data_IF_040144743917
#
_entry.id   IF_040144743917
#
_cell.length_a   1.000
_cell.length_b   1.000
_cell.length_c   1.000
_cell.angle_alpha   90.00
_cell.angle_beta   90.00
_cell.angle_gamma   90.00
#
_symmetry.space_group_name_H-M   'P 1'
#
loop_
_entity.id
_entity.type
_entity.pdbx_description
1 polymer ?
#
# COMPACT_ATOMS: atom_id res chain seq x y z
N UNK A 1 -7.24 -45.17 -28.97
CA UNK A 1 -7.51 -44.06 -28.57
C UNK A 1 -7.28 -43.67 -27.40
N UNK A 2 -6.04 -42.85 -26.99
CA UNK A 2 -6.04 -42.31 -25.62
C UNK A 2 -7.19 -41.34 -25.16
N UNK A 3 -7.52 -41.25 -24.03
CA UNK A 3 -8.49 -40.84 -23.27
C UNK A 3 -8.13 -38.95 -22.78
N UNK A 4 -8.78 -38.12 -23.15
CA UNK A 4 -7.87 -36.69 -23.18
C UNK A 4 -7.86 -36.67 -21.63
N UNK A 5 -6.95 -36.01 -21.03
CA UNK A 5 -6.70 -36.03 -19.50
C UNK A 5 -7.44 -33.87 -19.09
N UNK A 6 -8.28 -35.00 -18.05
CA UNK A 6 -9.35 -34.13 -17.68
C UNK A 6 -8.72 -32.68 -17.42
N UNK A 7 -9.05 -31.78 -17.89
CA UNK A 7 -8.05 -30.20 -17.33
C UNK A 7 -9.16 -29.62 -16.06
N UNK A 8 -8.18 -30.09 -15.18
CA UNK A 8 -8.77 -29.84 -14.22
C UNK A 8 -8.69 -28.33 -13.90
N UNK A 9 -10.14 -27.71 -13.41
CA UNK A 9 -10.39 -26.42 -13.43
C UNK A 9 -9.73 -25.83 -12.11
N UNK A 10 -8.70 -24.76 -12.11
CA UNK A 10 -7.87 -24.18 -11.03
C UNK A 10 -8.73 -22.71 -11.03
N UNK A 11 -9.48 -23.14 -9.77
CA UNK A 11 -10.04 -21.66 -9.14
C UNK A 11 -9.17 -21.33 -8.45
N UNK A 12 -8.76 -20.07 -9.42
CA UNK A 12 -7.88 -18.56 -8.84
C UNK A 12 -8.75 -17.58 -8.56
N UNK A 13 -8.45 -16.88 -7.14
CA UNK A 13 -8.96 -15.85 -6.32
C UNK A 13 -8.76 -14.27 -7.01
N UNK A 14 -9.56 -13.98 -7.51
CA UNK A 14 -9.52 -12.59 -8.51
C UNK A 14 -9.23 -11.66 -7.05
N UNK A 15 -9.74 -11.34 -6.25
CA UNK A 15 -9.74 -10.61 -5.44
C UNK A 15 -9.14 -10.55 -3.90
N UNK A 16 -8.18 -9.82 -3.64
CA UNK A 16 -7.71 -9.75 -2.49
C UNK A 16 -7.89 -9.33 -1.47
N UNK A 17 -7.39 -9.28 -0.14
CA UNK A 17 -8.42 -8.70 1.21
C UNK A 17 -7.93 -7.24 1.13
N UNK A 18 -8.18 -6.58 1.56
CA UNK A 18 -8.08 -5.39 1.68
C UNK A 18 -6.73 -5.02 2.82
N UNK A 19 -5.74 -3.87 2.24
CA UNK A 19 -4.49 -3.82 2.64
C UNK A 19 -3.99 -5.41 2.90
N UNK A 20 -3.35 -6.30 2.12
CA UNK A 20 -2.90 -7.41 1.78
C UNK A 20 -1.36 -6.75 1.99
N UNK A 21 -0.74 -7.39 2.87
CA UNK A 21 0.81 -6.93 3.39
C UNK A 21 1.80 -7.67 2.26
N UNK A 22 1.39 -8.95 2.36
CA UNK A 22 1.90 -9.62 0.58
C UNK A 22 2.18 -9.61 -0.50
N UNK A 23 1.93 -8.33 -0.62
CA UNK A 23 1.70 -7.47 -1.76
C UNK A 23 2.99 -6.53 -2.42
N UNK A 24 3.21 -6.05 -0.73
CA UNK A 24 4.24 -5.07 -0.15
C UNK A 24 5.67 -5.92 -0.20
N UNK A 25 6.11 -6.58 0.88
CA UNK A 25 7.23 -7.38 0.62
C UNK A 25 6.72 -8.78 0.52
N UNK A 26 6.67 -9.54 -0.67
CA UNK A 26 6.14 -10.96 -1.24
C UNK A 26 6.77 -12.24 0.29
N UNK A 27 5.93 -13.11 0.05
CA UNK A 27 6.02 -13.98 1.30
C UNK A 27 7.08 -14.85 0.39
N UNK A 28 8.04 -15.82 1.41
CA UNK A 28 8.69 -17.30 0.66
C UNK A 28 7.84 -18.47 0.54
N UNK A 29 7.73 -19.18 -0.60
CA UNK A 29 7.22 -20.22 -1.34
C UNK A 29 7.52 -21.41 -0.66
N UNK A 30 8.28 -22.01 -0.05
CA UNK A 30 8.79 -22.25 0.95
C UNK A 30 7.99 -22.39 2.11
N UNK A 31 7.81 -21.13 2.84
CA UNK A 31 6.96 -20.88 4.32
C UNK A 31 5.60 -20.67 4.26
N UNK A 32 5.32 -20.57 2.48
CA UNK A 32 3.83 -20.74 2.24
C UNK A 32 2.88 -22.16 2.42
N UNK A 33 3.87 -23.14 1.63
CA UNK A 33 3.44 -24.27 1.66
C UNK A 33 3.68 -25.38 2.90
N UNK A 34 4.56 -24.35 4.00
CA UNK A 34 4.92 -25.18 5.56
C UNK A 34 3.68 -24.77 5.85
N UNK A 35 2.97 -23.48 6.04
CA UNK A 35 1.69 -23.17 6.75
C UNK A 35 2.37 -22.73 7.74
N UNK A 36 1.37 -22.76 9.09
CA UNK A 36 1.75 -23.02 10.64
C UNK A 36 1.83 -24.00 10.70
N UNK A 37 1.84 -25.42 10.08
CA UNK A 37 1.31 -26.86 10.31
C UNK A 37 2.92 -27.52 10.66
N UNK A 38 4.06 -26.76 10.14
CA UNK A 38 5.68 -27.52 10.40
C UNK A 38 5.70 -28.59 9.07
N UNK A 39 4.88 -28.70 8.36
CA UNK A 39 5.04 -30.13 7.30
C UNK A 39 6.43 -30.13 6.74
N UNK A 40 7.14 -29.07 6.70
CA UNK A 40 8.68 -29.21 6.00
C UNK A 40 9.65 -28.77 7.22
N UNK A 41 10.34 -29.75 7.66
CA UNK A 41 11.23 -29.79 8.61
C UNK A 41 12.26 -29.14 8.26
N UNK A 42 12.72 -27.82 9.39
CA UNK A 42 13.82 -27.19 9.16
C UNK A 42 13.36 -25.58 7.95
N UNK A 43 12.17 -25.24 8.33
CA UNK A 43 11.89 -24.19 7.37
C UNK A 43 10.68 -23.82 8.16
N UNK A 44 10.82 -22.68 8.17
CA UNK A 44 9.67 -21.70 9.05
C UNK A 44 8.72 -21.72 8.80
N UNK A 45 7.94 -21.64 9.94
CA UNK A 45 6.50 -21.58 9.68
C UNK A 45 5.58 -20.26 9.17
N UNK A 46 4.38 -19.96 8.21
CA UNK A 46 3.73 -18.42 8.26
C UNK A 46 3.94 -18.10 9.33
N UNK A 47 3.41 -18.24 10.35
CA UNK A 47 3.19 -17.35 11.43
C UNK A 47 4.84 -17.09 12.23
N UNK A 48 5.61 -17.38 11.94
CA UNK A 48 6.84 -16.93 12.77
C UNK A 48 7.73 -16.41 11.11
N UNK A 49 7.54 -16.26 9.84
CA UNK A 49 7.79 -15.65 8.64
C UNK A 49 7.23 -14.06 8.84
N UNK A 50 5.52 -14.24 8.71
CA UNK A 50 4.73 -13.15 9.28
C UNK A 50 5.23 -12.29 10.21
N UNK A 51 5.35 -12.54 11.65
CA UNK A 51 5.39 -11.50 12.60
C UNK A 51 6.92 -11.09 12.49
N UNK A 52 8.24 -12.08 11.99
CA UNK A 52 9.24 -11.39 11.68
C UNK A 52 9.33 -9.79 10.63
N UNK A 53 8.86 -10.53 9.62
CA UNK A 53 8.56 -9.42 8.32
C UNK A 53 8.27 -8.42 8.51
N UNK A 54 6.54 -8.78 8.69
CA UNK A 54 5.56 -7.53 8.68
C UNK A 54 5.33 -7.29 10.32
N UNK A 55 6.17 -7.50 11.39
CA UNK A 55 5.94 -7.43 13.02
C UNK A 55 4.35 -7.84 13.48
N UNK A 56 3.32 -8.26 12.43
CA UNK A 56 2.11 -8.76 12.79
C UNK A 56 1.71 -10.55 12.23
N UNK A 57 1.28 -11.14 12.90
CA UNK A 57 1.03 -12.80 12.79
C UNK A 57 -0.19 -12.90 11.54
N UNK A 58 -0.86 -11.51 11.58
CA UNK A 58 -1.75 -11.66 9.79
C UNK A 58 -1.76 -10.35 9.42
N UNK A 59 -1.07 -10.75 8.22
CA UNK A 59 -0.38 -9.23 7.35
C UNK A 59 -1.92 -8.97 6.54
N UNK A 60 -2.92 -8.19 7.16
CA UNK A 60 -3.91 -8.05 6.38
C UNK A 60 -4.55 -7.12 7.58
N UNK A 61 -4.92 -6.39 7.19
CA UNK A 61 -5.81 -5.10 7.30
C UNK A 61 -7.39 -5.52 7.67
N UNK A 62 -7.87 -5.45 9.22
CA UNK A 62 -9.06 -5.54 9.11
C UNK A 62 -10.03 -4.15 9.52
N UNK A 63 -11.09 -4.18 9.44
CA UNK A 63 -12.29 -2.75 9.59
C UNK A 63 -11.61 -1.53 8.66
N UNK A 64 -10.86 -1.60 7.54
CA UNK A 64 -10.78 -0.73 6.91
C UNK A 64 -11.11 0.22 6.17
N UNK A 65 -11.03 1.10 6.55
CA UNK A 65 -11.54 2.78 6.47
C UNK A 65 -10.34 3.70 5.41
N UNK A 66 -11.28 4.32 4.60
CA UNK A 66 -9.94 5.09 4.04
C UNK A 66 -11.07 6.52 3.36
N UNK A 67 -10.41 7.18 3.47
CA UNK A 67 -10.61 8.74 3.19
C UNK A 67 -9.79 9.18 2.49
N UNK A 68 -9.89 9.90 1.08
CA UNK A 68 -9.26 10.55 -0.24
C UNK A 68 -9.54 12.49 0.27
N UNK A 69 -8.42 13.01 1.40
CA UNK A 69 -8.90 13.79 1.74
C UNK A 69 -8.41 15.39 0.93
N UNK A 70 -7.22 15.31 0.17
CA UNK A 70 -6.60 15.94 -0.85
C UNK A 70 -6.13 15.25 -2.05
N UNK A 71 -6.40 16.28 -3.32
CA UNK A 71 -5.69 15.45 -3.96
C UNK A 71 -4.73 14.28 -4.19
N UNK A 72 -3.49 14.78 -3.44
CA UNK A 72 -2.50 13.93 -2.86
C UNK A 72 -2.43 13.14 -1.67
N UNK A 73 -3.30 13.23 -0.48
CA UNK A 73 -3.26 13.05 0.33
C UNK A 73 -4.66 12.01 0.81
N UNK A 74 -4.37 10.75 0.90
CA UNK A 74 -4.90 9.72 1.65
C UNK A 74 -5.07 9.31 2.85
N UNK A 75 -5.84 9.29 4.08
CA UNK A 75 -5.78 9.03 5.38
C UNK A 75 -6.52 7.61 5.22
N UNK A 76 -5.41 6.25 5.57
CA UNK A 76 -5.69 4.89 5.76
C UNK A 76 -6.39 4.72 7.61
N UNK A 77 -7.52 3.81 7.91
CA UNK A 77 -7.57 3.16 8.74
C UNK A 77 -8.13 1.93 8.70
N UNK A 78 -7.02 1.29 10.09
CA UNK A 78 -6.85 -0.36 9.88
C UNK A 78 -6.96 -0.67 10.98
N UNK A 79 -7.68 -1.89 11.64
CA UNK A 79 -6.87 -2.70 12.98
C UNK A 79 -6.05 -3.99 12.51
N UNK A 80 -5.30 -3.75 13.31
CA UNK A 80 -4.72 -5.04 13.38
C UNK A 80 -4.46 -5.68 14.91
N UNK A 81 -3.78 -7.29 14.58
CA UNK A 81 -3.88 -8.08 15.59
C UNK A 81 -2.96 -7.37 17.01
N UNK A 82 -3.12 -7.00 17.61
CA UNK A 82 -2.29 -7.04 19.06
C UNK A 82 -1.18 -5.86 19.08
N UNK A 83 -0.37 -5.61 18.04
CA UNK A 83 0.67 -4.78 17.73
C UNK A 83 0.44 -4.32 16.37
N UNK A 84 1.42 -3.12 15.93
CA UNK A 84 1.41 -1.93 14.49
C UNK A 84 2.16 -3.13 13.98
N UNK A 85 1.89 -2.87 12.65
CA UNK A 85 2.83 -3.25 11.15
C UNK A 85 4.60 -2.67 11.68
N UNK A 86 5.63 -3.75 11.24
CA UNK A 86 6.63 -3.53 11.34
C UNK A 86 7.20 -2.03 10.70
N UNK A 87 8.25 -1.32 11.33
CA UNK A 87 8.37 -0.09 10.97
C UNK A 87 8.98 -0.18 9.35
N UNK A 88 10.05 -1.53 9.06
CA UNK A 88 10.28 -2.00 8.04
C UNK A 88 8.96 -2.31 7.07
N UNK A 89 7.96 -2.78 7.25
CA UNK A 89 7.44 -2.82 6.05
C UNK A 89 6.69 -1.51 6.00
N UNK A 90 6.30 -0.76 6.57
CA UNK A 90 5.55 0.74 6.48
C UNK A 90 6.84 1.41 6.11
N UNK A 91 8.13 1.57 6.05
CA UNK A 91 9.43 1.80 4.98
C UNK A 91 8.86 1.51 3.78
N UNK A 92 8.58 0.47 3.67
CA UNK A 92 8.69 -0.61 2.38
C UNK A 92 7.70 -0.28 1.29
N UNK A 93 6.18 0.11 2.19
CA UNK A 93 5.52 1.30 1.60
C UNK A 93 5.44 1.83 1.22
N UNK A 94 5.73 2.40 2.06
CA UNK A 94 6.78 4.34 1.68
C UNK A 94 7.35 4.16 0.10
N UNK A 95 8.37 3.08 -0.42
CA UNK A 95 8.84 2.84 -1.43
C UNK A 95 8.25 2.26 -2.42
N UNK A 96 6.99 1.73 -2.77
CA UNK A 96 5.95 0.93 -3.47
C UNK A 96 5.50 1.34 -3.72
N UNK A 97 4.78 2.08 -2.82
CA UNK A 97 3.63 3.74 -3.75
C UNK A 97 4.69 5.42 -4.06
N UNK A 98 5.87 5.27 -3.58
CA UNK A 98 6.91 6.80 -3.92
C UNK A 98 5.85 7.49 -3.05
N UNK A 99 5.58 7.52 -1.83
CA UNK A 99 5.01 8.35 -0.89
C UNK A 99 5.42 8.66 0.39
N UNK A 100 4.91 10.18 1.27
CA UNK A 100 4.85 10.17 2.67
C UNK A 100 4.31 9.48 4.04
N UNK A 101 4.52 8.43 4.48
CA UNK A 101 3.84 7.93 5.55
C UNK A 101 3.83 7.86 6.49
N UNK A 102 2.87 8.80 7.16
CA UNK A 102 2.43 9.28 8.36
C UNK A 102 1.83 8.01 9.26
N UNK A 103 2.35 7.57 9.80
CA UNK A 103 1.54 6.58 10.93
C UNK A 103 1.94 6.52 12.05
N UNK A 104 0.38 6.35 12.49
CA UNK A 104 0.17 6.58 14.00
C UNK A 104 -0.46 5.10 14.24
N UNK A 105 -0.01 4.54 15.57
CA UNK A 105 -1.05 3.43 16.08
C UNK A 105 -1.36 3.51 17.47
N UNK A 106 -2.02 3.16 18.34
CA UNK A 106 -3.04 3.18 19.59
C UNK A 106 -3.49 1.80 19.61
N UNK A 107 -3.12 1.47 21.00
CA UNK A 107 -3.60 0.15 21.69
C UNK A 107 -4.41 0.69 22.47
N UNK A 108 -5.21 0.75 23.18
CA UNK A 108 -5.84 1.36 24.42
C UNK A 108 -5.62 0.62 25.89
N UNK A 109 -5.65 -0.95 25.97
CA UNK A 109 -5.76 -1.76 26.98
C UNK A 109 -4.52 -1.44 27.64
N UNK A 110 -3.09 -1.52 26.79
CA UNK A 110 -1.94 -1.59 27.31
C UNK A 110 -1.25 -0.04 27.24
N UNK A 111 -2.27 0.73 26.78
CA UNK A 111 -1.58 2.50 26.98
C UNK A 111 -0.36 2.91 25.46
N UNK A 112 -0.43 1.78 24.48
CA UNK A 112 0.96 1.55 23.75
C UNK A 112 0.63 2.40 22.67
N UNK A 113 1.59 3.96 22.49
CA UNK A 113 0.87 4.73 21.48
C UNK A 113 2.23 4.63 20.74
N UNK A 114 1.98 4.99 19.30
CA UNK A 114 3.50 5.10 18.54
C UNK A 114 3.15 5.99 17.31
N UNK A 115 3.82 7.11 17.04
CA UNK A 115 4.27 7.75 15.80
C UNK A 115 5.41 7.82 15.22
N UNK A 116 5.43 7.44 13.50
CA UNK A 116 6.67 7.36 12.65
C UNK A 116 6.12 7.85 11.61
N UNK A 117 7.10 8.75 10.98
CA UNK A 117 7.00 9.27 9.85
C UNK A 117 8.06 8.53 8.87
N UNK A 118 7.66 8.29 7.51
CA UNK A 118 8.58 7.51 6.73
C UNK A 118 8.02 7.80 5.33
N UNK A 119 9.34 8.29 4.48
CA UNK A 119 9.60 8.61 3.45
C UNK A 119 11.01 8.25 2.28
N UNK A 120 9.89 7.74 1.26
CA UNK A 120 11.18 6.85 0.56
C UNK A 120 11.86 5.48 1.55
N UNK A 121 10.89 5.28 2.12
CA UNK A 121 11.10 3.73 2.97
C UNK A 121 12.46 4.40 3.88
N UNK A 122 12.92 5.45 4.21
CA UNK A 122 13.62 5.94 5.65
C UNK A 122 12.63 6.50 6.53
N UNK A 123 13.31 6.36 7.97
CA UNK A 123 12.52 6.83 8.44
C UNK A 123 13.00 8.35 9.25
N UNK A 124 11.81 9.14 8.90
CA UNK A 124 12.15 10.49 8.91
C UNK A 124 12.42 11.09 10.19
N UNK A 125 11.27 10.98 10.99
CA UNK A 125 11.01 11.60 12.41
C UNK A 125 9.83 10.26 13.07
N UNK A 126 9.65 10.48 14.63
CA UNK A 126 9.43 10.06 15.37
C UNK A 126 8.81 11.18 16.66
N UNK A 127 7.62 11.54 16.65
CA UNK A 127 6.76 12.46 17.69
C UNK A 127 6.27 11.53 18.36
N UNK A 128 6.63 11.61 19.91
CA UNK A 128 6.02 10.21 20.39
C UNK A 128 4.79 11.59 21.34
N UNK A 129 4.99 12.42 21.11
CA UNK A 129 3.65 13.36 21.68
C UNK A 129 2.79 13.85 20.56
N UNK A 130 2.81 13.60 19.29
CA UNK A 130 2.05 13.67 18.13
C UNK A 130 0.60 13.50 18.09
N UNK A 131 0.06 14.01 18.73
CA UNK A 131 -1.78 13.35 18.51
C UNK A 131 -2.10 12.75 17.48
N UNK A 132 -3.02 12.01 17.42
CA UNK A 132 -3.61 11.64 16.12
C UNK A 132 -5.06 12.43 16.40
N UNK A 133 -5.53 12.80 15.06
CA UNK A 133 -6.45 13.16 14.53
C UNK A 133 -7.73 12.48 15.00
N UNK A 134 -7.82 11.46 15.62
CA UNK A 134 -8.90 10.94 16.12
C UNK A 134 -9.43 9.40 15.43
N UNK A 135 -9.68 8.52 15.50
CA UNK A 135 -10.61 7.48 14.69
C UNK A 135 -12.55 8.20 14.31
N UNK A 136 -12.63 8.98 15.01
CA UNK A 136 -13.86 9.58 14.43
C UNK A 136 -14.16 10.83 13.85
N UNK A 137 -12.71 11.18 13.23
CA UNK A 137 -12.48 12.42 12.51
C UNK A 137 -11.82 11.87 11.21
N UNK A 138 -12.16 10.99 10.75
CA UNK A 138 -11.93 11.05 9.42
C UNK A 138 -12.38 12.20 8.63
N UNK A 139 -11.41 12.98 7.57
CA UNK A 139 -12.25 13.76 6.70
C UNK A 139 -13.08 13.56 6.19
N UNK A 140 -14.02 14.64 6.03
CA UNK A 140 -15.16 14.23 4.91
C UNK A 140 -14.82 14.29 3.52
N UNK A 141 -15.45 12.92 2.94
CA UNK A 141 -14.66 13.37 1.14
C UNK A 141 -14.82 14.67 0.40
N UNK A 142 -13.72 15.89 0.07
CA UNK A 142 -14.24 16.53 -0.74
C UNK A 142 -14.29 16.28 -2.43
N UNK A 143 -15.47 16.55 -2.65
CA UNK A 143 -15.24 16.58 -4.09
C UNK A 143 -14.96 17.63 -5.02
N UNK A 144 -13.32 17.31 -5.62
CA UNK A 144 -12.60 17.83 -7.06
C UNK A 144 -12.99 17.84 -8.31
N UNK A 145 -14.09 19.03 -8.58
CA UNK A 145 -14.23 19.53 -10.04
C UNK A 145 -12.59 19.44 -10.86
N UNK A 146 -12.50 18.37 -11.42
CA UNK A 146 -11.48 18.12 -12.49
C UNK A 146 -11.77 19.00 -13.66
N UNK A 147 -11.56 20.10 -13.96
CA UNK A 147 -11.68 20.97 -15.18
C UNK A 147 -10.81 20.31 -16.11
N UNK A 148 -11.20 19.55 -17.23
CA UNK A 148 -10.71 18.93 -18.14
C UNK A 148 -9.95 20.22 -18.85
N UNK A 149 -8.78 20.49 -18.97
CA UNK A 149 -7.42 21.07 -19.83
C UNK A 149 -8.05 20.96 -21.16
N UNK A 150 -8.68 21.17 -21.95
CA UNK A 150 -8.46 21.61 -22.66
C UNK A 150 -7.60 21.42 -23.73
N UNK A 151 -7.70 20.50 -24.50
CA UNK A 151 -6.47 20.01 -25.75
C UNK A 151 -5.93 21.09 -26.10
N UNK A 152 -4.73 22.36 -25.77
CA UNK A 152 -4.40 23.22 -26.86
C UNK A 152 -3.49 22.86 -28.04
N UNK A 153 -4.81 22.86 -28.96
CA UNK A 153 -4.76 22.99 -30.08
C UNK A 153 -3.55 23.55 -30.94
N UNK A 154 -2.19 23.11 -30.94
CA UNK A 154 -1.26 23.68 -31.73
C UNK A 154 -1.97 24.12 -32.85
N UNK A 155 -1.73 25.30 -33.17
CA UNK A 155 -1.71 26.24 -33.87
C UNK A 155 -0.42 26.01 -34.94
N UNK A 156 -0.67 25.18 -35.88
CA UNK A 156 0.71 24.83 -36.76
C UNK A 156 1.22 26.90 -37.44
N UNK A 157 2.53 26.66 -37.04
CA UNK A 157 3.34 28.03 -37.36
C UNK A 157 2.93 27.81 -38.74
N UNK A 158 2.94 29.31 -39.08
CA UNK A 158 2.87 29.20 -40.78
C UNK A 158 4.55 29.33 -41.25
N UNK A 159 4.56 28.65 -42.34
CA UNK A 159 5.98 28.16 -43.24
C UNK A 159 6.34 29.64 -43.61
N UNK A 160 7.69 30.08 -43.77
CA UNK A 160 8.36 31.33 -44.05
C UNK A 160 8.19 31.41 -45.78
N UNK A 161 7.48 32.28 -46.14
CA UNK A 161 7.29 32.81 -47.55
C UNK A 161 8.78 33.01 -48.35
N UNK A 162 9.53 32.52 -49.47
CA UNK A 162 10.67 33.23 -49.85
C UNK A 162 10.83 34.94 -50.53
N UNK A 163 11.49 35.58 -49.99
CA UNK A 163 11.55 36.92 -50.70
C UNK A 163 12.03 36.60 -52.23
N UNK A 164 11.37 37.36 -52.95
CA UNK A 164 10.93 37.76 -54.48
C UNK A 164 12.25 38.55 -54.60
N UNK A 165 13.66 38.58 -55.07
CA UNK A 165 14.49 39.83 -55.45
C UNK A 165 14.27 40.64 -56.12
N UNK A 166 14.12 41.85 -56.27
CA UNK A 166 13.74 43.11 -57.07
C UNK A 166 14.72 43.68 -57.44
N UNK A 167 15.25 44.21 -58.47
CA UNK A 167 16.13 44.82 -58.73
C UNK A 167 15.80 46.54 -58.88
#
# INVERSE_FOLDING_TARGET
MPKPAGAGCRITRNRRSPVDMLMVIPPRLATELNGSGGLLQGISTTTSLYSRIYGVEWPSGHNVRWVRDEMSSLVLLTDTPWYPPSGELVGEISKVFDCEIRHWYSEPVRAYRVTTVMTVGEHTDSDPQAEWPGREKLPQPRLYLVEERAEEQTEAAPLPVPLAAGQ
#
